data_IF_401491590136
#
_entry.id   IF_401491590136
#
_cell.length_a   1.000
_cell.length_b   1.000
_cell.length_c   1.000
_cell.angle_alpha   90.00
_cell.angle_beta   90.00
_cell.angle_gamma   90.00
#
_symmetry.space_group_name_H-M   'P 1'
#
loop_
_entity.id
_entity.type
_entity.pdbx_description
1 polymer ?
#
# COMPACT_ATOMS: atom_id res chain seq x y z
N UNK A 1 7.32 -60.76 -31.71
CA UNK A 1 8.26 -59.40 -32.19
C UNK A 1 7.98 -58.24 -32.35
N UNK A 2 7.94 -57.38 -31.68
CA UNK A 2 7.57 -56.05 -31.99
C UNK A 2 8.34 -55.02 -32.84
N UNK A 3 7.66 -54.78 -33.73
CA UNK A 3 7.85 -53.87 -34.31
C UNK A 3 8.46 -52.43 -33.90
N UNK A 4 8.93 -51.65 -33.66
CA UNK A 4 9.81 -50.58 -33.43
C UNK A 4 9.52 -49.11 -33.96
N UNK A 5 8.09 -48.70 -33.13
CA UNK A 5 7.90 -47.06 -33.81
C UNK A 5 9.00 -46.06 -33.50
N UNK A 6 9.54 -45.68 -34.35
CA UNK A 6 10.62 -44.80 -34.87
C UNK A 6 9.83 -43.86 -36.10
N UNK A 7 8.89 -42.89 -35.48
CA UNK A 7 8.60 -41.82 -36.57
C UNK A 7 7.52 -40.95 -36.16
N UNK A 8 7.78 -40.16 -34.94
CA UNK A 8 7.36 -39.07 -34.48
C UNK A 8 8.27 -37.80 -34.20
N UNK A 9 8.76 -37.42 -34.98
CA UNK A 9 9.51 -35.80 -35.17
C UNK A 9 8.47 -34.73 -34.51
N UNK A 10 8.39 -34.17 -33.28
CA UNK A 10 7.59 -33.56 -32.54
C UNK A 10 8.07 -32.10 -33.31
N UNK A 11 6.79 -31.29 -33.99
CA UNK A 11 7.43 -30.46 -34.55
C UNK A 11 7.95 -29.41 -32.93
N UNK A 12 8.99 -28.36 -33.61
CA UNK A 12 9.25 -27.91 -32.49
C UNK A 12 8.91 -26.65 -31.78
N UNK A 13 8.96 -26.91 -30.38
CA UNK A 13 8.67 -25.86 -29.53
C UNK A 13 9.80 -24.57 -29.78
N UNK A 14 10.01 -24.27 -30.67
CA UNK A 14 10.98 -23.43 -30.77
C UNK A 14 10.80 -21.66 -30.78
N UNK A 15 9.56 -21.29 -30.96
CA UNK A 15 8.95 -20.06 -31.40
C UNK A 15 8.93 -19.26 -29.95
N UNK A 16 8.55 -20.03 -28.79
CA UNK A 16 8.26 -19.96 -27.63
C UNK A 16 9.52 -19.35 -26.84
N UNK A 17 10.51 -20.00 -26.95
CA UNK A 17 11.83 -19.71 -25.94
C UNK A 17 12.22 -18.47 -27.31
N UNK A 18 12.39 -18.11 -27.95
CA UNK A 18 13.15 -17.02 -29.05
C UNK A 18 12.23 -15.91 -28.84
N UNK A 19 10.56 -16.07 -28.45
CA UNK A 19 9.92 -14.76 -28.15
C UNK A 19 10.06 -14.45 -27.11
N UNK A 20 10.21 -15.50 -25.64
CA UNK A 20 10.64 -15.08 -24.45
C UNK A 20 12.00 -14.61 -24.27
N UNK A 21 12.97 -14.86 -25.10
CA UNK A 21 14.30 -14.18 -25.23
C UNK A 21 14.51 -12.97 -25.44
N UNK A 22 13.69 -12.44 -26.42
CA UNK A 22 13.74 -10.82 -26.86
C UNK A 22 12.03 -10.32 -26.42
N UNK A 23 12.37 -9.85 -25.15
CA UNK A 23 11.13 -9.19 -24.17
C UNK A 23 10.96 -7.69 -25.29
N UNK A 24 12.11 -7.14 -25.63
CA UNK A 24 11.85 -5.61 -26.27
C UNK A 24 11.43 -5.96 -28.00
N UNK A 25 12.10 -7.06 -28.76
CA UNK A 25 11.07 -7.23 -29.91
C UNK A 25 9.58 -7.46 -29.63
N UNK A 26 8.92 -8.05 -28.58
CA UNK A 26 7.27 -8.45 -28.29
C UNK A 26 6.92 -7.52 -28.18
N UNK A 27 7.61 -6.50 -27.21
CA UNK A 27 7.25 -4.98 -26.67
C UNK A 27 6.55 -4.40 -28.18
N UNK A 28 7.87 -4.21 -28.81
CA UNK A 28 7.78 -2.74 -30.00
C UNK A 28 6.90 -3.91 -31.57
N UNK A 29 6.65 -4.77 -31.20
CA UNK A 29 5.77 -5.63 -32.39
C UNK A 29 4.55 -5.18 -31.78
N UNK A 30 4.23 -5.92 -30.21
CA UNK A 30 2.60 -4.79 -29.78
C UNK A 30 2.44 -3.47 -29.87
N UNK A 31 3.43 -2.87 -29.50
CA UNK A 31 2.94 -1.41 -29.81
C UNK A 31 2.88 -1.08 -31.32
N UNK A 32 4.00 -1.67 -32.19
CA UNK A 32 3.37 -0.96 -33.97
C UNK A 32 2.08 -1.96 -33.66
N UNK A 33 2.00 -3.26 -33.05
CA UNK A 33 0.50 -4.03 -33.65
C UNK A 33 -0.83 -3.06 -33.13
N UNK A 34 -0.40 -2.24 -32.32
CA UNK A 34 -1.62 -1.03 -31.35
C UNK A 34 -1.83 -0.07 -32.88
N UNK A 35 -0.87 0.60 -33.09
CA UNK A 35 -0.79 1.44 -33.98
C UNK A 35 -1.42 0.92 -35.91
N UNK A 36 -1.32 -0.30 -36.10
CA UNK A 36 -1.89 -1.19 -37.23
C UNK A 36 -3.13 -1.25 -37.35
N UNK A 37 -3.84 -1.88 -35.75
CA UNK A 37 -4.92 -2.04 -35.64
C UNK A 37 -5.96 -0.71 -35.74
N UNK A 38 -5.15 0.44 -35.03
CA UNK A 38 -5.98 1.82 -35.69
C UNK A 38 -6.02 1.68 -37.11
N UNK A 39 -5.23 2.11 -37.90
CA UNK A 39 -5.47 1.53 -39.42
C UNK A 39 -6.10 1.27 -40.44
N UNK A 40 -5.78 -0.27 -40.03
CA UNK A 40 -6.49 -1.15 -40.82
C UNK A 40 -8.00 -2.29 -39.97
N UNK A 41 -8.52 -2.16 -40.92
CA UNK A 41 -10.12 -2.73 -40.50
C UNK A 41 -9.78 -4.94 -40.20
N UNK A 42 -10.20 -4.19 -38.93
CA UNK A 42 -10.12 -5.72 -38.32
C UNK A 42 -11.43 -6.55 -38.35
N UNK A 43 -11.53 -7.56 -38.54
CA UNK A 43 -12.79 -8.58 -38.46
C UNK A 43 -13.27 -8.61 -37.30
N UNK A 44 -14.83 -8.84 -36.99
CA UNK A 44 -15.41 -8.75 -35.96
C UNK A 44 -14.83 -9.63 -34.80
N UNK A 45 -14.73 -11.02 -34.88
CA UNK A 45 -14.30 -12.21 -34.07
C UNK A 45 -12.49 -11.57 -33.96
N UNK A 46 -11.92 -10.97 -34.65
CA UNK A 46 -10.34 -10.78 -33.52
C UNK A 46 -10.83 -9.59 -32.81
N UNK A 47 -11.68 -8.35 -32.96
CA UNK A 47 -12.33 -7.46 -32.13
C UNK A 47 -12.64 -7.64 -31.01
N UNK A 48 -13.90 -8.96 -30.79
CA UNK A 48 -13.71 -9.43 -29.86
C UNK A 48 -12.96 -10.17 -28.92
N UNK A 49 -11.95 -11.02 -29.46
CA UNK A 49 -11.10 -11.32 -28.71
C UNK A 49 -9.75 -10.48 -27.79
N UNK A 50 -9.38 -9.28 -28.87
CA UNK A 50 -8.85 -8.25 -28.46
C UNK A 50 -9.56 -7.14 -27.29
N UNK A 51 -11.24 -6.97 -27.19
CA UNK A 51 -11.50 -6.14 -26.13
C UNK A 51 -11.38 -7.52 -24.85
N UNK A 52 -11.88 -8.53 -24.83
CA UNK A 52 -11.56 -9.38 -23.68
C UNK A 52 -9.91 -9.15 -23.19
N UNK A 53 -9.10 -8.97 -23.65
CA UNK A 53 -8.01 -9.18 -23.76
C UNK A 53 -7.74 -7.80 -22.57
N UNK A 54 -8.54 -6.72 -23.25
CA UNK A 54 -8.18 -5.55 -23.06
C UNK A 54 -8.77 -5.14 -21.40
N UNK A 55 -9.70 -6.14 -21.33
CA UNK A 55 -10.81 -6.58 -19.86
C UNK A 55 -9.79 -7.13 -19.11
N UNK A 56 -9.35 -8.01 -19.74
CA UNK A 56 -8.40 -9.36 -18.70
C UNK A 56 -7.39 -8.80 -18.14
N UNK A 57 -6.28 -7.56 -18.75
CA UNK A 57 -5.32 -7.02 -18.61
C UNK A 57 -5.98 -5.77 -17.82
N UNK A 58 -7.09 -4.80 -18.13
CA UNK A 58 -7.34 -4.00 -16.93
C UNK A 58 -7.39 -5.09 -15.55
N UNK A 59 -8.56 -6.10 -15.78
CA UNK A 59 -8.32 -6.82 -14.24
C UNK A 59 -7.14 -7.05 -13.26
N UNK A 60 -5.72 -7.68 -14.21
CA UNK A 60 -4.87 -8.04 -14.03
C UNK A 60 -4.14 -7.06 -13.59
N UNK A 61 -4.26 -5.88 -14.24
CA UNK A 61 -3.23 -4.27 -13.56
C UNK A 61 -4.14 -3.87 -12.47
N UNK A 62 -5.12 -3.90 -12.22
CA UNK A 62 -5.99 -3.65 -10.47
C UNK A 62 -5.64 -4.59 -9.54
N UNK A 63 -5.65 -6.13 -9.93
CA UNK A 63 -5.15 -7.07 -8.81
C UNK A 63 -3.86 -6.88 -8.09
N UNK A 64 -2.61 -6.63 -9.85
CA UNK A 64 -1.67 -6.56 -9.13
C UNK A 64 -1.42 -4.69 -8.42
N UNK A 65 -1.82 -4.05 -8.27
CA UNK A 65 -2.22 -2.96 -7.37
C UNK A 65 -2.06 -3.41 -5.66
N UNK A 66 -3.63 -4.05 -6.00
CA UNK A 66 -3.91 -4.17 -4.88
C UNK A 66 -3.04 -5.15 -4.12
N UNK A 67 -2.33 -6.12 -4.74
CA UNK A 67 -1.40 -6.75 -4.16
C UNK A 67 0.03 -6.91 -3.61
N UNK A 68 0.31 -5.54 -4.93
CA UNK A 68 1.85 -4.92 -4.53
C UNK A 68 2.03 -4.73 -3.03
N UNK A 69 3.07 -4.92 -2.49
CA UNK A 69 3.28 -4.00 -1.21
C UNK A 69 4.88 -2.90 -1.37
N UNK A 70 5.47 -3.05 -2.53
CA UNK A 70 6.52 -2.07 -2.86
C UNK A 70 5.95 -0.99 -3.87
N UNK A 71 6.05 -0.23 -3.85
CA UNK A 71 6.20 0.42 -5.02
C UNK A 71 7.65 0.63 -6.18
N UNK A 72 8.35 0.48 -5.74
CA UNK A 72 9.54 0.38 -6.47
C UNK A 72 9.37 -0.67 -7.25
N UNK A 73 8.61 -2.25 -7.26
CA UNK A 73 8.74 -3.15 -7.92
C UNK A 73 7.54 -2.74 -9.50
N UNK A 74 6.64 -1.44 -9.48
CA UNK A 74 6.15 -0.82 -10.34
C UNK A 74 6.22 0.37 -10.80
N UNK A 75 7.76 0.68 -10.92
CA UNK A 75 8.04 1.84 -12.06
C UNK A 75 7.73 1.55 -12.87
N UNK A 76 7.07 0.23 -13.93
CA UNK A 76 6.67 -0.13 -14.98
C UNK A 76 5.85 0.19 -15.17
N UNK A 77 4.55 0.83 -14.17
CA UNK A 77 3.32 1.17 -14.17
C UNK A 77 2.65 2.35 -15.51
N UNK A 78 3.73 3.64 -14.93
CA UNK A 78 3.29 4.53 -16.07
C UNK A 78 3.40 4.40 -17.72
N UNK A 79 3.94 3.11 -17.85
CA UNK A 79 4.40 2.66 -19.03
C UNK A 79 3.62 1.78 -19.48
N UNK A 80 2.39 0.77 -18.31
CA UNK A 80 1.30 -0.02 -18.74
C UNK A 80 0.42 0.63 -19.16
N UNK A 81 0.11 1.75 -18.26
CA UNK A 81 -1.40 2.51 -18.25
C UNK A 81 -1.42 3.14 -19.48
N UNK A 82 0.11 3.81 -20.09
CA UNK A 82 -0.14 3.96 -21.54
C UNK A 82 -0.12 3.45 -22.57
N UNK A 83 0.20 2.09 -22.77
CA UNK A 83 0.21 1.36 -23.48
C UNK A 83 -1.12 0.90 -23.26
N UNK A 84 -1.83 0.56 -22.29
CA UNK A 84 -3.68 0.63 -22.39
C UNK A 84 -4.40 1.33 -22.84
N UNK A 85 -3.79 2.53 -22.51
CA UNK A 85 -4.67 3.90 -23.06
C UNK A 85 -4.87 3.53 -24.65
N UNK A 86 -3.80 3.31 -25.27
CA UNK A 86 -3.46 3.41 -26.85
C UNK A 86 -3.78 2.08 -27.16
N UNK A 87 -4.03 1.07 -26.38
CA UNK A 87 -4.77 -0.05 -27.06
C UNK A 87 -6.15 -0.06 -27.02
N UNK A 88 -6.78 0.74 -25.73
CA UNK A 88 -8.13 0.79 -25.73
C UNK A 88 -8.38 1.79 -26.87
N UNK A 89 -7.84 2.96 -27.51
CA UNK A 89 -8.14 3.92 -28.17
C UNK A 89 -8.16 2.79 -29.56
N UNK A 90 -7.28 2.24 -29.71
CA UNK A 90 -7.19 1.55 -30.88
C UNK A 90 -8.71 0.74 -31.51
N UNK A 91 -8.41 -0.07 -30.33
CA UNK A 91 -10.23 -0.73 -30.22
C UNK A 91 -11.12 -0.13 -30.32
N UNK A 92 -11.27 1.12 -30.05
CA UNK A 92 -12.68 2.15 -30.18
C UNK A 92 -12.93 2.61 -31.25
N UNK A 93 -11.55 3.21 -32.28
CA UNK A 93 -11.39 3.20 -33.38
C UNK A 93 -11.96 2.46 -34.12
N UNK A 94 -11.12 1.02 -33.77
CA UNK A 94 -11.92 -0.09 -34.89
C UNK A 94 -13.20 -0.14 -34.17
N UNK A 95 -14.07 -0.58 -33.32
CA UNK A 95 -15.28 -0.76 -33.42
C UNK A 95 -15.99 0.21 -33.89
N UNK A 96 -15.88 1.43 -33.51
CA UNK A 96 -16.59 2.89 -34.02
C UNK A 96 -16.75 2.26 -35.63
N UNK A 97 -15.55 2.00 -36.51
CA UNK A 97 -15.44 1.88 -37.98
C UNK A 97 -16.63 0.57 -38.32
N UNK A 98 -16.59 -0.51 -37.64
CA UNK A 98 -17.37 -1.81 -37.70
C UNK A 98 -18.92 -1.32 -37.73
N UNK A 99 -19.21 -0.49 -36.62
CA UNK A 99 -20.60 0.05 -36.30
C UNK A 99 -21.10 0.93 -37.42
N UNK A 100 -20.42 1.27 -38.16
CA UNK A 100 -20.64 2.18 -39.28
C UNK A 100 -20.84 2.02 -40.28
N UNK A 101 -19.79 1.01 -40.78
CA UNK A 101 -19.19 0.33 -42.00
C UNK A 101 -20.67 -0.56 -42.14
N UNK A 102 -20.44 -1.70 -40.91
CA UNK A 102 -21.20 -2.86 -41.15
C UNK A 102 -22.51 -2.82 -40.30
N UNK A 103 -23.04 -2.72 -39.24
CA UNK A 103 -23.71 -1.95 -38.39
C UNK A 103 -23.33 -3.44 -37.59
N UNK A 104 -22.31 -3.84 -37.50
CA UNK A 104 -21.95 -4.99 -36.59
C UNK A 104 -21.25 -4.78 -35.99
N UNK A 105 -20.70 -5.24 -34.53
CA UNK A 105 -19.76 -4.92 -33.61
C UNK A 105 -19.36 -5.97 -32.98
N UNK A 106 -19.30 -6.70 -33.30
CA UNK A 106 -18.66 -8.63 -32.66
C UNK A 106 -19.67 -8.89 -31.50
N UNK A 107 -19.40 -10.25 -31.02
CA UNK A 107 -20.36 -10.33 -30.27
C UNK A 107 -20.36 -9.85 -28.73
N UNK A 108 -19.49 -9.05 -28.38
CA UNK A 108 -18.76 -8.76 -26.85
C UNK A 108 -20.05 -7.17 -26.38
N UNK A 109 -19.62 -6.30 -27.85
CA UNK A 109 -20.23 -5.43 -27.83
C UNK A 109 -22.20 -5.27 -28.10
N UNK A 110 -22.40 -6.27 -29.09
CA UNK A 110 -23.74 -6.77 -29.16
C UNK A 110 -24.49 -7.27 -27.52
N UNK A 111 -23.50 -8.32 -27.17
CA UNK A 111 -24.28 -8.68 -25.41
C UNK A 111 -23.92 -7.34 -24.71
N UNK A 112 -23.04 -6.83 -24.66
CA UNK A 112 -23.14 -5.70 -23.46
C UNK A 112 -24.31 -4.94 -23.92
N UNK A 113 -24.17 -4.13 -25.04
CA UNK A 113 -25.53 -3.24 -25.48
C UNK A 113 -26.92 -4.10 -25.20
N UNK A 114 -27.15 -5.41 -25.43
CA UNK A 114 -28.59 -5.71 -25.13
C UNK A 114 -28.77 -5.97 -23.72
N UNK A 115 -27.41 -6.38 -22.62
CA UNK A 115 -27.89 -6.79 -21.29
C UNK A 115 -28.46 -4.83 -20.22
N UNK A 116 -27.78 -3.73 -21.12
CA UNK A 116 -27.74 -2.47 -20.65
C UNK A 116 -29.41 -2.08 -21.00
N UNK A 117 -29.50 -2.55 -22.29
CA UNK A 117 -30.71 -1.59 -23.50
C UNK A 117 -32.26 -2.71 -22.77
N UNK A 118 -31.67 -4.01 -22.93
CA UNK A 118 -33.04 -4.98 -23.04
C UNK A 118 -34.37 -4.00 -24.24
N UNK A 119 -35.29 -4.55 -23.71
CA UNK A 119 -36.25 -4.36 -24.81
C UNK A 119 -36.76 -2.62 -25.02
N UNK A 120 -36.13 -1.87 -24.23
CA UNK A 120 -36.04 0.04 -23.89
C UNK A 120 -34.59 0.42 -24.77
N UNK A 121 -34.61 0.83 -25.72
CA UNK A 121 -33.37 2.05 -25.95
C UNK A 121 -33.56 2.87 -25.38
N UNK A 122 -34.43 3.96 -24.77
CA UNK A 122 -34.68 4.85 -24.67
C UNK A 122 -33.67 4.73 -22.79
N UNK A 123 -34.00 4.02 -22.34
CA UNK A 123 -34.02 3.93 -21.10
C UNK A 123 -32.47 3.15 -20.84
N UNK A 124 -32.14 2.37 -21.68
CA UNK A 124 -30.38 2.18 -22.26
C UNK A 124 -29.68 3.27 -22.19
N UNK A 125 -30.11 4.13 -23.39
CA UNK A 125 -29.45 5.52 -23.51
C UNK A 125 -29.12 6.49 -22.28
N UNK A 126 -30.19 6.54 -21.31
CA UNK A 126 -30.15 7.39 -20.32
C UNK A 126 -29.15 6.70 -19.18
N UNK A 127 -29.49 5.09 -18.86
CA UNK A 127 -28.49 4.66 -18.02
C UNK A 127 -26.76 4.57 -18.33
N UNK A 128 -26.67 4.33 -20.30
CA UNK A 128 -25.71 4.65 -20.56
C UNK A 128 -25.01 5.94 -20.17
N UNK A 129 -25.68 6.87 -20.53
CA UNK A 129 -25.43 8.48 -20.27
C UNK A 129 -25.08 8.90 -18.94
N UNK A 130 -25.79 7.87 -17.60
CA UNK A 130 -24.95 8.52 -16.09
C UNK A 130 -23.98 8.00 -15.94
N UNK A 131 -23.96 6.61 -16.42
CA UNK A 131 -22.75 6.05 -16.44
C UNK A 131 -21.36 6.44 -17.24
N UNK A 132 -21.48 7.05 -18.24
CA UNK A 132 -20.81 7.60 -18.80
C UNK A 132 -20.29 9.05 -18.35
N UNK A 133 -20.81 9.58 -17.54
CA UNK A 133 -20.88 10.72 -17.05
C UNK A 133 -20.21 10.69 -15.26
N UNK A 134 -20.82 9.76 -14.89
CA UNK A 134 -20.23 8.97 -13.51
C UNK A 134 -18.58 9.13 -13.55
N UNK A 135 -18.77 7.77 -14.58
CA UNK A 135 -17.15 7.16 -15.13
C UNK A 135 -16.07 8.74 -15.52
N UNK A 136 -15.97 9.83 -16.15
CA UNK A 136 -15.70 10.82 -16.82
C UNK A 136 -15.38 11.91 -15.27
N UNK A 137 -16.69 12.06 -15.18
CA UNK A 137 -16.41 13.39 -13.61
C UNK A 137 -16.23 13.26 -12.69
N UNK A 138 -16.46 11.84 -11.85
CA UNK A 138 -16.15 11.32 -10.88
C UNK A 138 -15.33 10.07 -10.95
N UNK A 139 -15.08 9.10 -11.69
CA UNK A 139 -13.64 8.55 -10.95
C UNK A 139 -12.54 8.58 -12.34
N UNK A 140 -12.18 9.18 -13.40
CA UNK A 140 -11.45 9.55 -14.09
C UNK A 140 -10.89 10.84 -13.82
N UNK A 141 -11.51 11.70 -13.27
CA UNK A 141 -11.22 12.90 -12.88
C UNK A 141 -11.13 13.38 -11.49
N UNK A 142 -11.66 12.38 -10.67
CA UNK A 142 -11.20 11.99 -9.69
C UNK A 142 -9.63 11.45 -9.21
N UNK A 143 -9.17 10.56 -9.75
CA UNK A 143 -8.31 9.47 -9.98
C UNK A 143 -6.70 10.17 -10.61
N UNK A 144 -7.46 11.19 -11.70
CA UNK A 144 -6.40 12.14 -12.51
C UNK A 144 -5.89 13.40 -11.08
N UNK A 145 -7.19 14.37 -10.38
CA UNK A 145 -6.66 14.73 -9.93
C UNK A 145 -6.03 14.35 -8.04
N UNK A 146 -5.77 13.00 -7.89
CA UNK A 146 -5.51 12.43 -6.61
C UNK A 146 -3.80 12.63 -7.59
N UNK A 147 -3.74 11.85 -8.52
CA UNK A 147 -2.72 11.60 -9.12
C UNK A 147 -1.32 12.89 -9.68
N UNK A 148 -2.28 13.71 -9.40
CA UNK A 148 -1.61 15.30 -10.08
C UNK A 148 -1.28 15.69 -8.83
N UNK A 149 -2.00 15.99 -7.97
CA UNK A 149 -1.93 16.30 -6.07
C UNK A 149 -0.74 15.75 -5.41
N UNK A 150 -0.77 14.55 -5.44
CA UNK A 150 0.41 13.62 -4.48
C UNK A 150 1.96 13.49 -5.57
N UNK A 151 1.61 13.40 -7.10
CA UNK A 151 2.98 13.37 -7.54
C UNK A 151 3.40 14.93 -7.24
N UNK A 152 2.76 16.23 -7.24
CA UNK A 152 3.03 17.23 -7.08
C UNK A 152 3.70 17.33 -5.74
N UNK A 153 2.93 16.73 -4.78
CA UNK A 153 3.54 16.88 -3.39
C UNK A 153 5.05 16.21 -2.58
N UNK A 154 4.79 15.27 -3.56
CA UNK A 154 6.08 14.02 -3.83
C UNK A 154 7.25 14.85 -4.31
N UNK A 155 6.88 15.50 -5.44
CA UNK A 155 8.09 15.71 -6.19
C UNK A 155 8.48 17.34 -5.17
N UNK A 156 7.67 17.90 -4.69
CA UNK A 156 8.22 19.45 -3.76
C UNK A 156 8.88 18.63 -2.83
N UNK A 157 9.07 17.25 -2.16
CA UNK A 157 9.73 16.98 -1.15
C UNK A 157 11.15 16.50 -1.30
N UNK A 158 11.09 16.74 -2.95
CA UNK A 158 12.55 15.70 -3.12
C UNK A 158 13.82 16.48 -3.03
N UNK A 159 13.55 17.64 -2.73
CA UNK A 159 14.87 18.89 -2.03
C UNK A 159 15.14 18.48 -0.80
N UNK A 160 14.07 17.93 -0.27
CA UNK A 160 14.02 17.88 1.49
C UNK A 160 14.45 16.56 2.14
N UNK A 161 14.24 15.46 1.00
CA UNK A 161 14.97 14.49 1.12
C UNK A 161 16.30 13.96 0.49
N UNK A 162 16.60 14.98 -0.29
CA UNK A 162 18.05 15.04 -1.13
C UNK A 162 18.82 15.63 0.28
N UNK A 163 18.52 16.31 0.76
CA UNK A 163 19.08 17.25 1.88
C UNK A 163 19.11 16.11 2.91
N UNK A 164 18.37 15.67 3.28
CA UNK A 164 18.59 14.24 4.41
C UNK A 164 19.68 13.37 4.18
N UNK A 165 19.53 12.93 3.09
CA UNK A 165 20.74 12.26 2.09
C UNK A 165 21.96 12.83 2.36
N UNK A 166 22.28 13.83 2.11
CA UNK A 166 23.34 14.88 2.25
C UNK A 166 23.44 14.97 3.92
N UNK A 167 23.10 15.28 5.02
CA UNK A 167 23.39 15.45 6.00
C UNK A 167 23.39 13.96 6.86
N UNK A 168 23.01 12.80 6.62
CA UNK A 168 23.09 11.78 7.03
C UNK A 168 24.51 11.29 6.55
N UNK A 169 24.97 11.66 5.46
CA UNK A 169 26.44 11.09 5.00
C UNK A 169 27.91 12.11 5.30
N UNK A 170 27.22 13.09 5.62
CA UNK A 170 28.09 14.11 6.15
C UNK A 170 27.95 13.95 7.51
N UNK A 171 27.17 13.75 8.23
CA UNK A 171 26.99 13.20 9.38
C UNK A 171 28.02 11.49 9.60
N UNK A 172 28.20 11.00 8.81
CA UNK A 172 29.36 9.79 8.99
C UNK A 172 27.70 8.71 9.00
N UNK A 173 26.57 8.48 9.39
CA UNK A 173 25.61 7.76 9.60
C UNK A 173 25.67 6.76 8.44
N UNK A 174 25.57 7.02 7.16
CA UNK A 174 25.76 6.14 5.85
C UNK A 174 27.03 6.36 5.26
N UNK A 175 27.54 5.26 4.48
CA UNK A 175 28.69 5.38 3.56
C UNK A 175 28.46 5.52 2.24
N UNK A 176 29.16 6.17 1.27
CA UNK A 176 29.18 6.81 -0.19
C UNK A 176 28.32 6.29 -1.11
N UNK A 177 28.25 4.46 -0.82
CA UNK A 177 27.59 3.45 -1.76
C UNK A 177 26.01 3.41 -1.18
N UNK A 178 25.82 3.56 0.35
CA UNK A 178 24.56 3.88 0.65
C UNK A 178 23.93 5.03 -0.01
N UNK A 179 24.43 6.41 -0.14
CA UNK A 179 24.31 7.75 -0.02
C UNK A 179 23.83 7.51 -1.72
N UNK A 180 24.56 7.27 -2.54
CA UNK A 180 24.59 7.00 -3.90
C UNK A 180 23.27 6.06 -4.27
N UNK A 181 22.88 4.86 -3.82
CA UNK A 181 22.12 4.06 -3.99
C UNK A 181 20.89 4.75 -3.51
N UNK A 182 20.26 5.44 -2.29
CA UNK A 182 19.47 6.29 -1.92
C UNK A 182 19.10 7.64 -2.66
N UNK A 183 20.15 8.12 -3.32
CA UNK A 183 19.86 9.02 -4.42
C UNK A 183 19.29 8.80 -5.84
N UNK A 184 19.76 6.85 -6.47
CA UNK A 184 19.00 6.76 -7.37
C UNK A 184 17.85 5.81 -7.17
N UNK A 185 17.44 5.66 -6.06
CA UNK A 185 16.15 5.45 -5.78
C UNK A 185 14.92 6.42 -5.33
N UNK A 186 15.66 7.76 -4.79
CA UNK A 186 15.26 9.04 -4.83
C UNK A 186 14.48 9.50 -6.14
N UNK A 187 15.55 9.11 -7.39
CA UNK A 187 15.86 9.92 -8.65
C UNK A 187 14.47 8.94 -9.05
N UNK A 188 14.67 7.65 -9.17
CA UNK A 188 13.50 6.31 -9.53
C UNK A 188 12.36 6.84 -8.85
N UNK A 189 12.52 7.51 -7.91
CA UNK A 189 10.68 7.93 -7.08
C UNK A 189 10.28 8.90 -7.63
N UNK A 190 10.83 10.10 -8.44
CA UNK A 190 10.94 11.17 -8.74
C UNK A 190 10.07 11.14 -10.47
N UNK A 191 10.94 10.01 -10.74
CA UNK A 191 10.60 9.99 -12.15
C UNK A 191 9.66 8.86 -12.47
N UNK A 192 8.92 8.36 -11.88
CA UNK A 192 7.56 7.69 -11.07
C UNK A 192 6.67 8.58 -11.24
N UNK A 193 6.51 9.37 -10.39
CA UNK A 193 5.46 10.45 -10.18
C UNK A 193 5.49 11.13 -11.25
N UNK A 194 6.46 11.58 -11.82
CA UNK A 194 6.29 12.60 -13.28
C UNK A 194 5.34 12.25 -14.43
N UNK A 195 6.25 10.56 -14.61
CA UNK A 195 5.27 10.10 -16.02
C UNK A 195 3.64 9.56 -15.05
N UNK A 196 3.37 9.43 -13.90
CA UNK A 196 2.41 9.36 -13.62
C UNK A 196 1.78 10.06 -13.44
N UNK A 197 1.97 11.30 -13.20
CA UNK A 197 0.91 12.38 -14.25
C UNK A 197 0.57 12.55 -15.39
N UNK A 198 1.89 12.34 -15.96
CA UNK A 198 2.01 12.38 -17.56
C UNK A 198 0.91 11.49 -18.34
N UNK A 199 0.92 9.93 -17.74
CA UNK A 199 -0.06 9.08 -17.70
C UNK A 199 -1.22 9.20 -17.70
N UNK A 200 -1.80 10.02 -16.51
CA UNK A 200 -2.98 10.50 -15.87
C UNK A 200 -3.48 11.12 -16.77
N UNK A 201 -2.93 12.02 -17.36
CA UNK A 201 -3.58 12.96 -18.21
C UNK A 201 -4.13 12.73 -19.54
N UNK A 202 -3.46 11.59 -20.13
CA UNK A 202 -3.79 10.21 -20.80
C UNK A 202 -4.47 9.90 -21.15
N UNK A 203 -4.69 9.21 -19.52
CA UNK A 203 -6.40 8.71 -19.33
C UNK A 203 -7.42 9.06 -19.54
N UNK A 204 -7.49 11.08 -19.27
CA UNK A 204 -8.61 12.10 -19.14
C UNK A 204 -8.56 11.94 -20.49
N UNK A 205 -7.41 12.45 -21.01
CA UNK A 205 -7.53 12.73 -22.65
C UNK A 205 -8.46 11.23 -23.36
N UNK A 206 -8.33 9.92 -23.09
CA UNK A 206 -8.85 8.75 -23.81
C UNK A 206 -10.55 8.60 -23.74
N UNK A 207 -11.37 9.31 -22.13
CA UNK A 207 -12.60 9.06 -21.64
C UNK A 207 -13.03 10.41 -22.29
N UNK A 208 -12.60 12.01 -22.97
CA UNK A 208 -13.22 12.64 -23.38
C UNK A 208 -13.51 12.06 -24.98
N UNK A 209 -12.29 11.64 -25.45
CA UNK A 209 -12.42 11.19 -26.78
C UNK A 209 -13.59 9.71 -26.84
N UNK A 210 -13.67 9.24 -25.77
CA UNK A 210 -14.87 7.93 -25.91
C UNK A 210 -16.20 8.79 -25.94
N UNK A 211 -16.26 9.89 -25.21
CA UNK A 211 -17.76 10.78 -24.93
C UNK A 211 -18.04 10.74 -26.65
N UNK A 212 -16.83 11.52 -27.43
CA UNK A 212 -17.20 11.89 -28.69
C UNK A 212 -17.41 11.05 -29.55
N UNK A 213 -16.68 9.94 -29.61
CA UNK A 213 -16.85 8.60 -30.29
C UNK A 213 -18.44 8.21 -30.22
N UNK A 214 -18.74 8.09 -28.95
CA UNK A 214 -20.27 7.86 -28.67
C UNK A 214 -21.17 8.45 -29.58
N UNK A 215 -20.73 9.57 -29.33
CA UNK A 215 -21.65 10.92 -30.06
C UNK A 215 -21.64 10.83 -31.80
N UNK A 216 -20.32 10.52 -32.35
CA UNK A 216 -20.24 10.30 -33.65
C UNK A 216 -21.06 8.73 -34.02
N UNK A 217 -21.03 7.96 -33.03
CA UNK A 217 -21.52 6.94 -33.75
C UNK A 217 -22.98 6.33 -33.35
N UNK A 218 -23.87 7.52 -32.37
CA UNK A 218 -25.14 7.88 -32.51
C UNK A 218 -25.67 8.85 -33.94
N UNK A 219 -25.06 9.62 -33.80
CA UNK A 219 -25.56 10.42 -34.78
C UNK A 219 -24.90 10.21 -36.41
N UNK A 220 -23.43 9.52 -36.27
CA UNK A 220 -23.54 9.33 -37.88
C UNK A 220 -23.72 7.69 -38.11
N UNK A 221 -24.12 7.11 -36.86
CA UNK A 221 -25.17 5.75 -37.14
C UNK A 221 -26.15 5.94 -38.32
N UNK A 222 -27.07 7.00 -37.02
CA UNK A 222 -28.42 7.30 -37.48
C UNK A 222 -28.45 8.00 -39.23
N UNK A 223 -27.22 8.74 -39.86
CA UNK A 223 -27.46 9.25 -40.55
C UNK A 223 -26.69 8.62 -41.68
N UNK A 224 -25.69 7.06 -41.60
CA UNK A 224 -25.73 6.18 -42.77
C UNK A 224 -26.92 5.03 -42.54
N UNK A 225 -27.36 4.64 -41.67
CA UNK A 225 -28.77 3.57 -41.47
C UNK A 225 -29.54 4.06 -42.32
N UNK A 226 -30.00 5.48 -42.21
CA UNK A 226 -30.81 6.12 -42.67
C UNK A 226 -30.95 6.60 -44.34
N UNK A 227 -30.05 7.10 -44.28
CA UNK A 227 -29.64 7.59 -46.36
C UNK A 227 -28.55 6.61 -47.12
N UNK A 228 -27.81 5.62 -46.49
CA UNK A 228 -26.93 4.87 -47.37
C UNK A 228 -27.64 3.10 -47.11
N UNK A 229 -28.03 2.67 -45.59
CA UNK A 229 -28.56 1.24 -45.62
C UNK A 229 -29.84 1.80 -46.03
N UNK A 230 -30.93 2.38 -46.21
CA UNK A 230 -32.55 2.41 -46.19
C UNK A 230 -32.71 1.85 -44.90
N UNK A 231 -32.48 1.82 -43.89
CA UNK A 231 -33.15 1.83 -42.89
C UNK A 231 -34.45 2.28 -42.17
N UNK A 232 -35.38 2.14 -41.62
CA UNK A 232 -36.34 3.30 -40.91
C UNK A 232 -35.94 3.98 -39.44
N UNK A 233 -35.98 5.44 -39.84
CA UNK A 233 -35.34 6.33 -38.44
C UNK A 233 -35.50 5.57 -37.17
N UNK A 234 -36.45 4.32 -37.04
CA UNK A 234 -36.71 3.40 -35.84
C UNK A 234 -35.75 2.49 -35.36
N UNK A 235 -35.43 1.82 -36.58
CA UNK A 235 -34.93 1.24 -36.93
C UNK A 235 -32.82 1.06 -37.02
N UNK A 236 -32.37 2.01 -37.87
CA UNK A 236 -31.20 2.93 -37.38
C UNK A 236 -31.26 3.19 -36.00
N UNK A 237 -32.04 4.22 -34.96
CA UNK A 237 -31.92 4.32 -33.84
C UNK A 237 -32.36 2.85 -32.99
N UNK A 238 -32.43 2.18 -32.87
CA UNK A 238 -32.44 0.88 -32.31
C UNK A 238 -31.15 0.01 -32.45
N UNK A 239 -30.50 -0.22 -33.53
CA UNK A 239 -29.24 -0.78 -34.16
C UNK A 239 -28.68 0.01 -33.32
N UNK A 240 -28.44 1.16 -33.69
CA UNK A 240 -26.93 2.19 -33.53
C UNK A 240 -27.06 2.50 -32.36
N UNK A 241 -28.01 2.66 -31.38
CA UNK A 241 -27.77 2.98 -29.45
C UNK A 241 -27.85 1.56 -29.17
N UNK A 242 -28.10 0.32 -29.44
CA UNK A 242 -27.45 -1.19 -29.21
C UNK A 242 -25.77 -1.34 -29.23
N UNK A 243 -25.56 -0.69 -30.03
CA UNK A 243 -24.00 -0.81 -30.68
C UNK A 243 -23.33 0.15 -29.79
N UNK A 244 -23.90 1.33 -29.89
CA UNK A 244 -23.12 2.80 -29.59
C UNK A 244 -22.93 2.27 -27.79
N UNK A 245 -24.33 1.99 -27.32
CA UNK A 245 -23.90 1.59 -25.55
C UNK A 245 -22.98 0.46 -25.25
N UNK A 246 -23.70 -0.44 -26.21
CA UNK A 246 -22.71 -1.60 -25.98
C UNK A 246 -20.94 -1.21 -26.07
N UNK A 247 -20.79 -0.46 -26.88
CA UNK A 247 -19.52 -0.26 -27.13
C UNK A 247 -18.42 0.73 -26.05
N UNK A 248 -19.68 1.66 -25.59
CA UNK A 248 -19.07 2.57 -24.62
C UNK A 248 -18.95 1.55 -23.23
N UNK A 249 -19.83 1.00 -23.06
CA UNK A 249 -19.75 -0.29 -21.55
C UNK A 249 -18.54 -1.14 -22.02
N UNK A 250 -18.06 -1.45 -22.79
CA UNK A 250 -16.94 -2.30 -22.87
C UNK A 250 -16.14 -1.76 -22.81
N UNK A 251 -15.82 -0.14 -23.33
CA UNK A 251 -14.84 0.19 -23.41
C UNK A 251 -14.79 0.90 -21.78
N UNK A 252 -15.55 1.09 -20.98
CA UNK A 252 -15.67 1.69 -19.50
C UNK A 252 -15.15 0.92 -18.79
N UNK A 253 -15.38 -0.69 -18.42
CA UNK A 253 -14.94 -1.73 -17.46
C UNK A 253 -13.27 -1.34 -17.63
N UNK A 254 -12.81 -1.42 -18.45
CA UNK A 254 -11.15 -1.13 -18.52
C UNK A 254 -10.47 0.19 -17.89
N UNK A 255 -11.55 1.30 -18.34
CA UNK A 255 -11.22 2.49 -18.04
C UNK A 255 -11.59 2.53 -16.59
N UNK A 256 -12.76 2.13 -15.89
CA UNK A 256 -12.83 2.00 -14.56
C UNK A 256 -11.41 1.50 -13.24
N UNK A 257 -11.32 0.36 -13.94
CA UNK A 257 -10.25 -0.65 -13.64
C UNK A 257 -8.36 0.22 -13.58
N UNK A 258 -8.58 0.97 -14.79
CA UNK A 258 -7.42 1.14 -14.93
C UNK A 258 -7.29 2.45 -14.34
N UNK A 259 -8.36 3.28 -14.03
CA UNK A 259 -8.22 4.96 -13.21
C UNK A 259 -8.19 4.26 -11.75
N UNK A 260 -8.95 3.21 -11.05
CA UNK A 260 -8.64 2.92 -10.07
C UNK A 260 -7.37 2.06 -9.64
N UNK A 261 -6.85 1.44 -10.34
CA UNK A 261 -5.87 1.20 -10.10
C UNK A 261 -4.57 2.53 -10.04
N UNK A 262 -4.31 2.95 -10.84
CA UNK A 262 -3.86 4.36 -10.86
C UNK A 262 -3.92 5.18 -9.79
N UNK A 263 -5.08 5.46 -9.80
CA UNK A 263 -5.34 6.09 -8.27
C UNK A 263 -4.69 5.53 -6.82
N UNK A 264 -5.30 3.95 -7.00
CA UNK A 264 -4.77 3.41 -5.57
C UNK A 264 -3.14 3.43 -5.55
N UNK A 265 -2.39 2.79 -6.69
CA UNK A 265 -1.11 2.88 -6.38
C UNK A 265 -0.49 4.38 -5.85
N UNK A 266 -1.20 5.46 -6.52
CA UNK A 266 -0.42 6.64 -6.19
C UNK A 266 -0.74 7.07 -4.65
N UNK A 267 -1.85 6.46 -3.79
CA UNK A 267 -2.29 7.26 -2.75
C UNK A 267 -1.99 6.02 -1.37
N UNK A 268 -1.34 4.54 -2.31
CA UNK A 268 -0.87 3.96 -1.15
C UNK A 268 1.09 3.34 -1.55
N UNK A 269 1.02 4.19 -1.77
CA UNK A 269 2.98 4.65 -2.65
C UNK A 269 3.88 4.40 -1.18
N UNK A 270 3.33 4.58 -0.18
CA UNK A 270 4.42 4.95 1.19
C UNK A 270 3.97 3.37 2.52
N UNK A 271 2.43 2.68 1.58
CA UNK A 271 1.96 1.69 2.74
C UNK A 271 3.47 0.36 2.27
N UNK A 272 3.31 -0.33 3.68
CA UNK A 272 4.10 -1.68 3.81
C UNK A 272 3.67 -2.95 3.47
N UNK A 273 2.12 -2.84 3.79
CA UNK A 273 1.25 -3.65 4.01
C UNK A 273 0.76 -3.70 2.37
N UNK A 274 0.15 -5.29 2.51
CA UNK A 274 -1.30 -5.47 1.01
C UNK A 274 -2.61 -4.81 1.46
N UNK A 275 -2.84 -4.26 0.26
CA UNK A 275 -4.58 -3.71 0.97
C UNK A 275 -5.29 -4.48 1.60
N UNK A 276 -5.62 -5.74 1.55
CA UNK A 276 -6.51 -6.44 2.26
C UNK A 276 -6.01 -6.88 3.66
N UNK A 277 -4.52 -6.83 3.95
CA UNK A 277 -3.81 -6.16 5.41
C UNK A 277 -4.43 -5.41 6.12
N UNK A 278 -4.27 -3.94 5.34
CA UNK A 278 -4.53 -2.28 6.00
C UNK A 278 -6.03 -2.27 6.18
N UNK A 279 -6.33 -2.53 5.13
CA UNK A 279 -8.31 -2.83 5.47
C UNK A 279 -8.56 -3.46 6.87
N UNK A 280 -8.01 -5.08 6.41
CA UNK A 280 -8.65 -5.77 7.74
C UNK A 280 -8.30 -5.07 8.70
N UNK A 281 -6.63 -4.97 9.02
CA UNK A 281 -6.11 -3.83 10.06
C UNK A 281 -6.92 -2.90 10.83
N UNK A 282 -7.14 -2.32 10.03
CA UNK A 282 -8.43 -1.06 10.18
C UNK A 282 -9.06 -0.87 10.99
N UNK A 283 -10.38 -1.91 10.00
CA UNK A 283 -11.46 -2.49 10.24
C UNK A 283 -11.74 -2.48 11.30
N UNK A 284 -11.41 -4.04 11.71
CA UNK A 284 -11.54 -4.68 12.55
C UNK A 284 -10.70 -4.86 14.11
N UNK A 285 -9.89 -3.60 14.02
CA UNK A 285 -9.56 -3.12 14.92
C UNK A 285 -9.83 -2.32 15.91
N UNK A 286 -10.97 -1.82 15.76
CA UNK A 286 -12.37 -1.66 16.39
C UNK A 286 -13.59 -2.59 16.50
N UNK A 287 -13.50 -3.37 17.49
CA UNK A 287 -14.92 -4.99 17.56
C UNK A 287 -16.04 -3.87 17.90
N UNK A 288 -15.85 -2.58 18.70
CA UNK A 288 -17.13 -1.72 19.29
C UNK A 288 -18.03 -1.14 18.30
N UNK A 289 -16.81 -0.18 17.48
CA UNK A 289 -17.66 -0.15 16.06
C UNK A 289 -18.64 -1.07 15.19
N UNK A 290 -17.88 -2.00 15.16
CA UNK A 290 -18.59 -3.29 14.62
C UNK A 290 -19.65 -3.73 15.12
N UNK A 291 -19.85 -3.65 16.73
CA UNK A 291 -20.87 -3.64 17.47
C UNK A 291 -22.12 -2.65 17.78
N UNK A 292 -21.58 -1.11 17.44
CA UNK A 292 -22.58 0.10 17.26
C UNK A 292 -23.49 -0.49 16.01
N UNK A 293 -22.99 -0.72 14.98
CA UNK A 293 -23.28 -0.77 13.71
C UNK A 293 -24.26 -2.24 13.89
N UNK A 294 -23.61 -3.09 14.06
CA UNK A 294 -24.91 -3.97 13.93
C UNK A 294 -26.41 -4.62 15.30
N UNK A 295 -26.22 -3.70 15.91
CA UNK A 295 -26.84 -2.91 16.30
C UNK A 295 -28.17 -1.60 16.06
N UNK A 296 -26.90 -0.69 15.10
CA UNK A 296 -27.79 0.72 14.46
C UNK A 296 -28.65 -0.40 12.95
N UNK A 297 -28.19 -1.11 12.31
CA UNK A 297 -28.94 -2.20 11.53
C UNK A 297 -30.17 -2.80 12.01
N UNK A 298 -29.75 -3.60 13.28
CA UNK A 298 -31.17 -4.40 13.53
C UNK A 298 -32.49 -3.14 13.91
N UNK A 299 -31.66 -2.03 14.32
CA UNK A 299 -33.13 -1.03 14.89
C UNK A 299 -33.78 -0.67 13.38
N UNK A 300 -32.48 -0.14 12.28
CA UNK A 300 -33.33 0.12 10.86
C UNK A 300 -34.17 -1.25 10.48
N UNK A 301 -33.56 -2.23 10.64
CA UNK A 301 -34.20 -3.76 10.26
C UNK A 301 -35.70 -3.41 10.63
N UNK A 302 -35.90 -3.22 11.59
CA UNK A 302 -37.21 -2.72 12.41
C UNK A 302 -38.24 -1.57 12.02
N UNK A 303 -37.88 -0.68 11.06
CA UNK A 303 -38.63 0.42 9.93
C UNK A 303 -39.11 -0.04 9.40
N UNK A 304 -40.82 -0.26 9.14
CA UNK A 304 -41.33 -0.49 8.10
C UNK A 304 -41.44 -0.34 6.97
N UNK A 305 -41.36 -0.73 6.01
CA UNK A 305 -41.07 0.04 4.35
C UNK A 305 -39.63 -0.28 3.86
N UNK A 306 -38.80 -0.74 4.92
CA UNK A 306 -37.30 -1.29 4.56
C UNK A 306 -37.13 -3.01 4.40
N UNK A 307 -36.53 -3.30 3.51
CA UNK A 307 -36.48 -4.67 3.26
C UNK A 307 -35.70 -5.26 4.59
N UNK A 308 -36.48 -5.75 5.28
CA UNK A 308 -36.39 -6.02 6.76
C UNK A 308 -34.81 -7.39 6.70
N UNK A 309 -34.92 -8.76 5.37
CA UNK A 309 -34.17 -9.46 5.89
C UNK A 309 -32.61 -8.89 5.77
N UNK A 310 -31.99 -8.29 4.53
CA UNK A 310 -31.42 -7.64 4.36
C UNK A 310 -30.39 -7.12 5.81
N UNK A 311 -30.96 -6.50 6.02
CA UNK A 311 -30.86 -5.94 7.65
C UNK A 311 -30.29 -6.92 8.76
N UNK A 312 -31.36 -7.47 9.18
CA UNK A 312 -31.36 -8.76 10.22
C UNK A 312 -30.32 -9.28 9.64
N UNK A 313 -29.73 -9.69 8.35
CA UNK A 313 -28.51 -10.87 7.77
C UNK A 313 -27.47 -9.96 8.06
N UNK A 314 -27.05 -8.65 7.85
CA UNK A 314 -25.76 -7.86 8.21
C UNK A 314 -25.77 -7.72 9.31
N UNK A 315 -26.82 -7.36 10.01
CA UNK A 315 -26.84 -7.18 11.93
C UNK A 315 -26.13 -8.37 12.38
N UNK A 316 -26.43 -9.89 11.94
CA UNK A 316 -26.42 -10.55 12.53
C UNK A 316 -24.78 -11.26 12.34
N UNK A 317 -24.37 -10.85 10.99
CA UNK A 317 -23.14 -11.29 10.70
C UNK A 317 -21.92 -10.04 11.13
N UNK A 318 -22.19 -8.62 11.05
CA UNK A 318 -21.18 -7.97 12.16
C UNK A 318 -21.57 -8.17 13.75
N UNK A 319 -22.58 -8.90 14.16
CA UNK A 319 -22.47 -8.83 15.57
C UNK A 319 -21.60 -10.13 15.90
N UNK A 320 -21.86 -11.13 15.25
CA UNK A 320 -21.10 -12.61 15.57
C UNK A 320 -19.27 -12.15 15.13
N UNK A 321 -19.24 -11.30 13.95
CA UNK A 321 -17.72 -10.98 13.75
C UNK A 321 -17.23 -10.16 14.98
N UNK A 322 -17.74 -8.93 15.38
CA UNK A 322 -17.44 -8.37 16.70
C UNK A 322 -17.16 -9.45 17.54
N UNK A 323 -17.56 -10.48 17.80
CA UNK A 323 -17.88 -11.17 18.98
C UNK A 323 -16.55 -12.01 19.25
N UNK A 324 -16.31 -12.49 17.70
CA UNK A 324 -14.88 -12.95 17.23
C UNK A 324 -13.90 -12.30 17.84
N UNK A 325 -13.70 -10.94 17.47
CA UNK A 325 -12.62 -10.05 17.52
C UNK A 325 -12.37 -9.46 18.94
N UNK A 326 -13.49 -9.62 20.08
CA UNK A 326 -13.90 -9.30 21.29
C UNK A 326 -12.85 -10.13 21.89
N UNK A 327 -13.26 -11.28 21.75
CA UNK A 327 -12.35 -12.62 21.96
C UNK A 327 -11.14 -12.73 21.94
N UNK A 328 -10.43 -12.61 20.64
CA UNK A 328 -9.49 -12.67 20.03
C UNK A 328 -8.89 -11.41 20.86
N UNK A 329 -8.97 -10.73 20.75
CA UNK A 329 -8.12 -8.89 21.45
C UNK A 329 -8.03 -9.54 23.41
N UNK A 330 -9.41 -10.27 23.51
CA UNK A 330 -9.55 -10.45 25.19
C UNK A 330 -8.13 -11.60 25.72
N UNK A 331 -7.87 -12.89 24.46
CA UNK A 331 -7.22 -13.69 24.57
C UNK A 331 -5.64 -13.15 24.40
N UNK A 332 -5.48 -12.15 24.12
CA UNK A 332 -4.26 -11.48 23.46
C UNK A 332 -4.25 -10.65 24.61
N UNK A 333 -4.85 -9.95 25.10
CA UNK A 333 -4.31 -9.15 26.45
C UNK A 333 -4.07 -10.08 27.69
N UNK A 334 -4.37 -11.56 27.56
CA UNK A 334 -4.20 -12.21 28.59
C UNK A 334 -2.92 -12.92 28.22
N UNK A 335 -2.67 -13.40 27.39
CA UNK A 335 -1.56 -13.75 26.89
C UNK A 335 -0.18 -12.62 26.81
N UNK A 336 -0.32 -11.70 26.54
CA UNK A 336 0.69 -10.61 27.04
C UNK A 336 0.65 -10.30 28.22
N UNK A 337 -0.44 -10.21 28.93
CA UNK A 337 -0.67 -10.19 31.14
C UNK A 337 0.24 -11.19 31.15
N UNK A 338 0.10 -12.44 30.72
CA UNK A 338 1.17 -13.85 31.42
C UNK A 338 2.42 -13.70 31.08
N UNK A 339 2.75 -13.00 29.50
CA UNK A 339 4.27 -12.70 29.20
C UNK A 339 4.93 -11.95 30.19
N UNK A 340 4.04 -10.92 30.57
CA UNK A 340 4.96 -10.20 31.59
C UNK A 340 4.74 -10.08 32.26
N UNK A 341 3.70 -11.18 33.19
CA UNK A 341 4.26 -11.83 34.55
C UNK A 341 5.58 -12.94 34.47
N UNK A 342 5.56 -13.72 33.74
CA UNK A 342 6.88 -14.43 33.95
C UNK A 342 8.21 -13.39 33.12
N UNK A 343 8.13 -12.63 32.53
CA UNK A 343 8.93 -11.74 32.58
C UNK A 343 9.46 -11.53 33.98
N UNK A 344 8.76 -10.80 34.63
CA UNK A 344 8.47 -10.10 35.78
C UNK A 344 8.70 -11.19 37.10
N UNK A 345 8.87 -12.40 36.96
CA UNK A 345 9.11 -13.64 37.43
C UNK A 345 10.55 -13.81 37.24
N UNK A 346 11.07 -13.69 36.53
CA UNK A 346 12.00 -13.75 35.71
C UNK A 346 13.44 -12.57 35.74
N UNK A 347 12.81 -11.44 36.18
CA UNK A 347 14.10 -10.78 36.83
C UNK A 347 14.58 -11.07 38.20
N UNK A 348 15.59 -11.79 38.25
CA UNK A 348 16.33 -12.52 39.04
C UNK A 348 17.35 -11.12 39.71
N UNK A 349 17.27 -11.06 40.68
CA UNK A 349 17.65 -10.05 41.55
C UNK A 349 19.02 -9.39 41.19
N UNK A 350 18.93 -8.55 40.13
CA UNK A 350 20.00 -7.80 39.91
C UNK A 350 21.88 -7.54 41.36
N UNK A 351 20.67 -7.86 42.87
CA UNK A 351 21.92 -7.20 43.45
C UNK A 351 22.32 -8.02 44.43
N UNK A 352 22.56 -9.67 43.52
CA UNK A 352 23.13 -10.29 44.61
C UNK A 352 24.95 -10.00 44.25
N UNK A 353 25.45 -9.92 43.29
CA UNK A 353 27.01 -9.27 42.46
C UNK A 353 27.59 -8.11 43.11
N UNK A 354 26.71 -7.00 43.42
CA UNK A 354 26.88 -5.81 44.80
C UNK A 354 27.27 -6.46 45.87
N UNK A 355 26.88 -7.19 46.47
CA UNK A 355 27.11 -7.88 47.77
C UNK A 355 28.73 -8.64 48.02
N UNK A 356 29.50 -8.55 46.62
CA UNK A 356 30.71 -9.46 46.77
C UNK A 356 31.59 -8.22 46.28
N UNK A 357 31.47 -6.77 45.91
CA UNK A 357 32.42 -6.41 46.09
C UNK A 357 33.04 -5.99 47.41
N UNK A 358 34.01 -6.55 47.83
CA UNK A 358 34.91 -6.59 48.76
C UNK A 358 35.98 -5.30 48.81
N UNK A 359 35.22 -4.18 49.53
CA UNK A 359 36.19 -2.93 49.88
C UNK A 359 37.71 -3.02 50.58
N UNK A 360 38.66 -2.81 49.70
CA UNK A 360 40.11 -2.98 50.92
C UNK A 360 40.05 -2.74 52.28
N UNK A 361 39.78 -1.17 52.20
CA UNK A 361 39.73 -0.81 53.67
C UNK A 361 38.25 -0.27 53.75
N UNK A 362 37.28 -0.51 54.80
CA UNK A 362 35.94 0.09 54.97
C UNK A 362 36.33 0.72 56.77
N UNK A 363 35.25 2.10 56.95
CA UNK A 363 34.88 2.33 57.94
C UNK A 363 33.74 2.51 57.85
N UNK A 364 33.23 1.72 59.10
CA UNK A 364 32.01 1.71 59.84
C UNK A 364 31.79 2.76 60.63
N UNK A 365 30.81 3.33 61.29
CA UNK A 365 30.71 4.05 62.19
C UNK A 365 29.25 4.12 62.82
N UNK A 366 28.97 4.24 64.24
CA UNK A 366 27.97 4.26 64.78
C UNK A 366 26.91 5.37 64.02
N UNK A 367 25.96 5.67 64.68
CA UNK A 367 24.85 6.98 64.34
C UNK A 367 25.25 8.48 64.89
N UNK A 368 26.00 8.28 66.37
CA UNK A 368 26.24 9.92 67.02
C UNK A 368 27.90 9.86 66.12
N UNK A 369 28.62 9.46 65.50
CA UNK A 369 29.54 9.94 64.46
C UNK A 369 29.67 10.44 63.26
N UNK A 370 28.54 10.08 63.01
CA UNK A 370 27.78 10.81 61.31
C UNK A 370 27.85 11.93 61.09
N UNK A 371 27.53 13.10 62.12
CA UNK A 371 28.42 14.37 61.97
C UNK A 371 29.79 14.57 62.01
N UNK A 372 30.56 13.67 62.42
CA UNK A 372 32.01 14.18 62.07
C UNK A 372 32.54 13.72 60.50
N UNK A 373 31.53 13.15 60.10
CA UNK A 373 31.73 12.83 58.51
C UNK A 373 31.72 14.07 57.42
N UNK A 374 30.84 14.76 57.88
CA UNK A 374 29.88 15.94 57.15
C UNK A 374 30.79 17.37 57.90
N UNK A 375 30.92 18.13 56.73
CA UNK A 375 31.94 19.23 56.38
C UNK A 375 30.72 20.38 56.82
N UNK A 376 29.95 20.52 56.55
CA UNK A 376 28.38 21.34 56.79
C UNK A 376 28.25 22.11 58.12
N UNK A 377 28.50 21.42 58.99
CA UNK A 377 28.41 22.63 60.58
C UNK A 377 29.57 22.73 61.05
N UNK A 378 29.61 23.96 61.57
CA UNK A 378 30.60 24.37 62.77
C UNK A 378 31.55 23.69 63.15
N UNK A 379 32.45 23.78 63.13
CA UNK A 379 34.14 23.03 64.31
C UNK A 379 34.58 21.40 64.56
N UNK A 380 33.18 20.54 64.33
CA UNK A 380 33.50 19.12 64.53
C UNK A 380 33.84 18.49 63.68
N UNK A 381 33.44 18.58 62.35
CA UNK A 381 32.98 17.50 61.45
C UNK A 381 34.52 17.93 60.57
N UNK A 382 35.60 16.89 60.72
CA UNK A 382 36.75 17.02 59.56
C UNK A 382 37.62 15.10 59.59
N UNK A 383 36.69 14.61 59.56
CA UNK A 383 37.65 13.01 59.44
C UNK A 383 37.86 12.59 57.96
N UNK A 384 36.87 13.34 56.95
CA UNK A 384 37.50 12.84 55.28
C UNK A 384 39.20 13.44 55.49
N UNK A 385 39.25 14.46 55.82
CA UNK A 385 40.88 15.60 55.55
C UNK A 385 41.06 14.78 56.67
N UNK A 386 40.97 14.70 57.79
CA UNK A 386 42.11 13.45 58.08
C UNK A 386 42.57 12.20 57.82
N UNK A 387 41.57 11.64 57.11
CA UNK A 387 41.71 10.20 56.37
C UNK A 387 42.93 10.74 55.26
N UNK A 388 42.33 11.88 54.94
CA UNK A 388 43.09 12.26 53.42
C UNK A 388 44.51 12.47 54.13
N UNK A 389 44.85 13.24 54.60
CA UNK A 389 46.09 13.49 55.60
C UNK A 389 46.99 12.30 55.63
N UNK A 390 46.33 11.01 56.75
CA UNK A 390 46.82 9.90 56.88
C UNK A 390 47.27 8.91 56.01
N UNK A 391 46.41 9.05 54.48
CA UNK A 391 46.87 8.47 53.89
C UNK A 391 47.99 9.02 53.18
N UNK A 392 48.40 10.17 52.93
CA UNK A 392 49.51 11.08 53.00
C UNK A 392 50.70 11.02 53.31
N UNK A 393 50.74 10.89 54.50
CA UNK A 393 51.52 10.58 55.56
C UNK A 393 52.01 9.09 55.33
N UNK A 394 51.07 7.94 55.59
CA UNK A 394 51.48 6.65 54.92
C UNK A 394 52.78 6.47 53.98
N UNK A 395 52.20 7.32 53.02
CA UNK A 395 52.70 7.22 51.25
C UNK A 395 54.56 7.94 51.57
N UNK A 396 54.66 8.98 52.82
CA UNK A 396 55.58 9.79 52.74
C UNK A 396 56.82 9.17 54.06
N UNK A 397 55.92 7.94 54.84
CA UNK A 397 57.32 7.60 55.75
C UNK A 397 57.17 6.17 55.39
N UNK A 398 55.95 5.47 54.64
CA UNK A 398 56.15 3.64 55.08
C UNK A 398 56.21 3.54 53.03
N UNK A 399 56.21 4.43 52.54
CA UNK A 399 56.34 4.41 51.35
C UNK A 399 55.19 3.31 50.32
N UNK A 400 54.32 3.12 51.36
CA UNK A 400 52.58 2.52 51.02
C UNK A 400 51.43 2.99 50.68
N UNK A 401 50.93 3.26 49.44
CA UNK A 401 50.07 3.78 48.66
C UNK A 401 48.41 3.12 49.36
N UNK A 402 47.91 3.90 50.51
CA UNK A 402 46.28 2.96 50.75
C UNK A 402 45.88 3.53 49.36
N UNK A 403 44.73 2.33 49.12
CA UNK A 403 43.61 2.60 48.41
C UNK A 403 42.24 4.07 49.42
N UNK A 404 41.59 4.33 48.40
CA UNK A 404 40.00 4.96 48.83
C UNK A 404 39.83 4.35 49.86
N UNK A 405 39.54 4.89 51.12
CA UNK A 405 38.66 4.07 51.86
C UNK A 405 37.02 4.84 51.75
N UNK A 406 36.35 3.80 52.20
CA UNK A 406 35.16 3.93 52.14
C UNK A 406 34.64 3.93 53.77
N UNK A 407 33.14 4.91 53.73
CA UNK A 407 32.70 5.17 54.88
C UNK A 407 31.55 5.09 55.12
N UNK A 408 30.96 4.17 55.88
CA UNK A 408 29.64 3.72 56.08
C UNK A 408 28.28 3.92 57.36
N UNK A 409 27.56 5.02 57.33
CA UNK A 409 26.90 4.14 58.68
C UNK A 409 26.66 2.70 58.83
N UNK A 410 26.85 2.14 59.90
CA UNK A 410 26.13 0.97 60.34
C UNK A 410 25.09 1.07 61.69
N UNK A 411 23.98 0.47 61.58
CA UNK A 411 23.04 0.91 62.42
C UNK A 411 22.82 -0.17 63.21
N UNK A 412 23.88 -1.56 63.20
CA UNK A 412 23.90 -2.04 64.32
C UNK A 412 25.12 -1.87 64.97
N UNK A 413 26.16 -1.07 65.06
CA UNK A 413 27.02 -0.55 65.47
C UNK A 413 26.59 0.16 67.02
N UNK A 414 26.82 0.14 68.45
CA UNK A 414 26.29 0.84 69.46
C UNK A 414 26.92 2.47 68.99
N UNK A 415 25.60 3.63 69.15
CA UNK A 415 25.97 4.77 68.53
C UNK A 415 27.70 5.33 68.84
N UNK A 416 28.19 5.66 69.57
CA UNK A 416 29.84 5.88 69.30
C UNK A 416 30.65 4.93 69.33
N UNK A 417 30.22 3.96 68.80
CA UNK A 417 31.48 2.66 68.41
C UNK A 417 31.66 2.98 66.78
N UNK A 418 33.22 2.20 66.38
CA UNK A 418 32.99 2.70 64.79
C UNK A 418 34.06 1.28 64.36
N UNK A 419 33.99 0.74 63.61
CA UNK A 419 34.31 -0.60 63.24
C UNK A 419 35.42 0.03 61.94
N UNK A 420 36.43 -0.60 61.99
CA UNK A 420 37.33 -0.43 60.67
C UNK A 420 37.48 -1.77 59.96
N UNK A 421 37.00 -2.39 59.04
CA UNK A 421 37.09 -3.76 58.13
C UNK A 421 38.26 -3.58 56.93
N UNK A 422 38.80 -4.70 57.36
CA UNK A 422 40.01 -4.80 55.89
C UNK A 422 39.48 -5.94 54.87
N UNK A 423 39.52 -5.88 53.54
CA UNK A 423 38.88 -7.20 53.20
C UNK A 423 38.02 -7.84 53.28
N UNK A 424 36.88 -6.87 54.22
CA UNK A 424 35.76 -7.42 54.44
C UNK A 424 35.71 -8.03 55.77
N UNK A 425 36.49 -8.38 56.57
CA UNK A 425 36.53 -8.65 57.87
C UNK A 425 37.31 -7.74 59.41
#
# INVERSE_FOLDING_TARGET
MAIPASHFSKPERSWWKIAANNTDLLAAVAFIGIVVIMILPIPPGWLDILLVINIALSIITLLLTLFTTDTKELNIFPSVLLTATLFRLALNISSTRLILTQADAGQVIRAFGQYVVSNNYVVGLVIFVIITVVQFVVITNGAGRIAEVAARFTLDALPGKQMSIDADFNAGLIDEDAARQRRKDLQTEADFFGAMDGASKFVRGDAIAGIIIVLINIIGGLAIGVLQKGFTIQQAAQIYTILTVGDGLVAQIPAILISTAAGMLVTRSTAEASFGEELAGQFLSYPRVVLLTAGLLFLLGLVPGLPTVPFFILSAICSLLSFTLIKDLKQKKIEQAEISAVAQLSAEPEDMYSLLQVELLEIEIGYNLVPLTDNLHDGYGNLLERITAARRKAISELGIVIQPIRIRDNLHLPPNDYLFKLKGN
#
